data_IF_684037764263
#
_entry.id   IF_684037764263
#
_cell.length_a   1.000
_cell.length_b   1.000
_cell.length_c   1.000
_cell.angle_alpha   90.00
_cell.angle_beta   90.00
_cell.angle_gamma   90.00
#
_symmetry.space_group_name_H-M   'P 1'
#
loop_
_entity.id
_entity.type
_entity.pdbx_description
1 polymer ?
#
# COMPACT_ATOMS: atom_id res chain seq x y z
N UNK A 1 -45.28 -48.99 33.55
CA UNK A 1 -45.21 -48.72 32.34
C UNK A 1 -44.87 -47.27 31.74
N UNK A 2 -44.14 -47.34 31.16
CA UNK A 2 -43.48 -46.10 30.71
C UNK A 2 -42.38 -45.45 31.64
N UNK A 3 -41.17 -44.42 31.64
CA UNK A 3 -40.74 -44.09 30.28
C UNK A 3 -38.97 -44.03 30.11
N UNK A 4 -38.34 -44.15 29.41
CA UNK A 4 -37.05 -44.11 29.09
C UNK A 4 -36.84 -42.83 28.24
N UNK A 5 -36.18 -41.96 29.00
CA UNK A 5 -35.37 -41.16 28.77
C UNK A 5 -33.72 -41.01 28.33
N UNK A 6 -32.91 -40.72 27.10
CA UNK A 6 -32.29 -40.80 26.59
C UNK A 6 -30.89 -40.00 27.43
N UNK A 7 -29.79 -40.14 28.02
CA UNK A 7 -28.38 -39.53 27.96
C UNK A 7 -28.40 -38.20 26.90
N UNK A 8 -28.06 -37.15 27.45
CA UNK A 8 -27.51 -36.16 26.60
C UNK A 8 -26.23 -36.05 27.47
N UNK A 9 -25.20 -36.30 27.20
CA UNK A 9 -23.64 -35.30 28.16
C UNK A 9 -23.24 -34.81 26.66
N UNK A 10 -23.11 -33.73 26.41
CA UNK A 10 -22.43 -33.03 25.08
C UNK A 10 -21.91 -32.14 25.82
N UNK A 11 -20.31 -31.84 26.24
CA UNK A 11 -19.75 -31.27 25.78
C UNK A 11 -19.66 -30.07 26.15
N UNK A 12 -19.54 -29.54 27.10
CA UNK A 12 -19.23 -27.24 26.87
C UNK A 12 -17.98 -27.59 27.98
N UNK A 13 -16.72 -27.84 27.17
CA UNK A 13 -15.51 -27.35 27.49
C UNK A 13 -14.12 -27.16 26.89
N UNK A 14 -14.17 -26.17 26.45
CA UNK A 14 -13.07 -26.22 24.83
C UNK A 14 -13.37 -24.73 24.51
N UNK A 15 -13.25 -24.38 25.23
CA UNK A 15 -13.13 -22.50 24.49
C UNK A 15 -12.32 -21.34 25.77
N UNK A 16 -11.67 -21.26 26.00
CA UNK A 16 -10.20 -20.69 26.94
C UNK A 16 -9.08 -21.05 26.68
N UNK A 17 -8.41 -20.67 25.53
CA UNK A 17 -6.88 -20.46 25.77
C UNK A 17 -6.72 -20.24 24.37
N UNK A 18 -6.73 -18.69 23.84
CA UNK A 18 -6.29 -18.23 22.82
C UNK A 18 -6.19 -16.28 22.57
N UNK A 19 -5.95 -16.00 23.69
CA UNK A 19 -5.51 -14.77 24.14
C UNK A 19 -3.99 -14.42 24.16
N UNK A 20 -3.26 -15.07 23.98
CA UNK A 20 -1.83 -15.20 23.94
C UNK A 20 -1.18 -14.63 22.91
N UNK A 21 -0.48 -13.53 22.90
CA UNK A 21 0.37 -13.04 21.61
C UNK A 21 0.10 -12.08 20.69
N UNK A 22 -0.74 -10.72 21.59
CA UNK A 22 -0.37 -9.69 20.93
C UNK A 22 0.93 -8.91 20.80
N UNK A 23 1.74 -10.11 19.81
CA UNK A 23 3.58 -9.28 19.38
C UNK A 23 2.88 -8.20 18.31
N UNK A 24 3.27 -7.18 18.38
CA UNK A 24 3.78 -6.31 17.55
C UNK A 24 4.31 -7.02 16.53
N UNK A 25 3.78 -7.02 15.67
CA UNK A 25 4.33 -8.04 14.21
C UNK A 25 5.53 -6.91 13.66
N UNK A 26 6.75 -6.87 14.04
CA UNK A 26 7.71 -6.31 13.28
C UNK A 26 7.76 -6.61 12.18
N UNK A 27 7.45 -6.05 11.05
CA UNK A 27 7.85 -6.43 9.79
C UNK A 27 9.64 -6.32 9.66
N UNK A 28 9.74 -7.32 8.37
CA UNK A 28 11.17 -7.88 8.30
C UNK A 28 11.24 -6.40 7.14
N UNK A 29 12.15 -5.63 7.08
CA UNK A 29 12.26 -4.25 6.19
C UNK A 29 13.01 -5.00 5.28
N UNK A 30 13.40 -5.08 4.07
CA UNK A 30 12.17 -5.10 3.21
C UNK A 30 11.11 -6.01 3.28
N UNK A 31 9.49 -5.59 3.31
CA UNK A 31 8.69 -6.52 3.40
C UNK A 31 8.37 -7.46 2.10
N UNK A 32 8.93 -7.05 0.78
CA UNK A 32 9.02 -7.31 -0.23
C UNK A 32 10.61 -7.41 -1.35
N UNK A 33 11.00 -8.07 -2.43
CA UNK A 33 11.83 -8.00 -3.21
C UNK A 33 11.20 -7.47 -4.76
N UNK A 34 10.08 -6.97 -4.76
CA UNK A 34 9.80 -6.34 -5.77
C UNK A 34 9.98 -4.81 -5.80
N UNK A 35 10.46 -4.05 -6.68
CA UNK A 35 10.86 -2.76 -6.78
C UNK A 35 9.93 -2.14 -6.64
N UNK A 36 10.23 -1.19 -5.96
CA UNK A 36 9.04 0.68 -6.13
C UNK A 36 9.74 1.68 -7.19
N UNK A 37 8.69 1.43 -7.98
CA UNK A 37 8.84 1.84 -8.96
C UNK A 37 8.46 3.46 -8.65
N UNK A 38 9.26 4.36 -9.28
CA UNK A 38 9.32 5.83 -8.70
C UNK A 38 9.55 6.47 -10.36
N UNK A 39 8.70 7.75 -10.33
CA UNK A 39 8.34 7.80 -11.66
C UNK A 39 9.50 9.49 -11.94
N UNK A 40 9.74 9.55 -12.90
CA UNK A 40 11.00 10.84 -13.43
C UNK A 40 10.64 11.38 -14.76
N UNK A 41 9.81 12.48 -13.98
CA UNK A 41 9.50 13.71 -15.43
C UNK A 41 10.48 14.81 -15.74
N UNK A 42 9.63 15.86 -16.59
CA UNK A 42 10.90 16.37 -17.10
C UNK A 42 10.93 17.90 -16.62
N UNK A 43 10.60 17.67 -15.42
CA UNK A 43 10.62 18.88 -14.54
C UNK A 43 11.67 18.69 -12.86
N UNK A 44 12.52 19.59 -12.88
CA UNK A 44 13.97 19.11 -11.86
C UNK A 44 13.24 18.93 -10.50
N UNK A 45 12.05 19.78 -10.14
CA UNK A 45 11.25 19.28 -8.67
C UNK A 45 11.07 18.01 -8.40
N UNK A 46 10.08 17.16 -9.49
CA UNK A 46 9.95 15.95 -9.53
C UNK A 46 11.34 14.93 -9.51
N UNK A 47 12.07 15.16 -10.12
CA UNK A 47 13.75 14.38 -10.42
C UNK A 47 14.30 14.77 -9.09
N UNK A 48 14.39 15.71 -8.73
CA UNK A 48 15.10 15.99 -7.31
C UNK A 48 14.17 15.00 -6.36
N UNK A 49 12.96 15.41 -5.64
CA UNK A 49 11.96 14.67 -5.12
C UNK A 49 12.22 13.16 -5.27
N UNK A 50 11.77 12.31 -6.75
CA UNK A 50 12.15 11.04 -6.51
C UNK A 50 13.71 10.79 -6.78
N UNK A 51 14.65 11.27 -6.59
CA UNK A 51 15.84 10.86 -6.36
C UNK A 51 16.12 11.02 -4.76
N UNK A 52 15.84 12.30 -3.97
CA UNK A 52 15.59 11.85 -2.34
C UNK A 52 15.09 10.76 -1.78
N UNK A 53 13.81 10.62 -2.61
CA UNK A 53 12.87 9.45 -1.88
C UNK A 53 13.45 8.30 -2.44
N UNK A 54 13.77 7.74 -3.02
CA UNK A 54 14.19 6.65 -3.71
C UNK A 54 15.57 6.16 -2.78
N UNK A 55 17.07 7.48 -3.01
CA UNK A 55 17.47 6.86 -2.05
C UNK A 55 17.23 7.23 -0.65
N UNK A 56 16.37 6.96 0.35
CA UNK A 56 15.99 7.36 1.35
C UNK A 56 15.77 5.64 1.43
N UNK A 57 14.64 5.69 0.60
CA UNK A 57 13.83 3.70 0.20
C UNK A 57 15.41 2.69 -0.05
N UNK A 58 16.47 2.76 -0.36
CA UNK A 58 17.19 2.34 -0.82
C UNK A 58 18.33 1.99 0.42
N UNK A 59 18.46 2.87 0.87
CA UNK A 59 19.45 3.14 2.36
C UNK A 59 18.55 2.43 3.54
N UNK A 60 17.06 2.34 3.23
CA UNK A 60 16.20 1.49 4.14
C UNK A 60 16.03 -0.21 3.71
N UNK A 61 16.57 -0.42 2.91
CA UNK A 61 17.05 -1.60 2.15
C UNK A 61 16.01 -2.34 0.90
N UNK A 62 14.99 -1.18 0.40
CA UNK A 62 14.29 -1.46 -0.99
C UNK A 62 15.10 -1.55 -1.61
N UNK A 63 14.52 -2.43 -3.35
CA UNK A 63 14.56 -1.85 -4.77
C UNK A 63 13.86 -1.01 -4.96
N UNK A 64 14.42 0.01 -5.76
CA UNK A 64 13.92 0.85 -6.24
C UNK A 64 14.33 0.99 -7.81
N UNK A 65 13.15 1.61 -8.55
CA UNK A 65 13.15 1.32 -10.16
C UNK A 65 12.68 3.09 -10.52
N UNK A 66 13.38 3.72 -11.13
CA UNK A 66 13.21 5.27 -11.74
C UNK A 66 12.56 4.85 -13.02
N UNK A 67 11.58 5.31 -13.60
CA UNK A 67 10.88 5.47 -15.02
C UNK A 67 10.70 6.30 -14.99
N UNK A 68 11.20 7.08 -16.63
CA UNK A 68 10.69 8.00 -17.29
C UNK A 68 9.39 8.07 -17.88
N UNK A 69 8.66 8.80 -17.02
CA UNK A 69 7.23 9.24 -17.72
C UNK A 69 6.54 10.71 -17.88
N UNK A 70 5.63 11.09 -18.83
CA UNK A 70 5.34 12.52 -18.57
C UNK A 70 4.17 12.43 -17.80
N UNK A 71 4.08 13.55 -16.89
CA UNK A 71 2.74 14.26 -15.91
C UNK A 71 1.51 13.48 -15.93
N UNK A 72 0.91 13.11 -17.14
CA UNK A 72 -0.12 12.65 -17.35
C UNK A 72 -0.51 11.28 -17.43
N UNK A 73 0.88 11.16 -18.06
CA UNK A 73 0.46 9.41 -17.56
C UNK A 73 1.13 8.94 -16.79
N UNK A 74 1.91 9.35 -15.80
CA UNK A 74 2.25 9.44 -14.11
C UNK A 74 1.02 8.65 -13.62
N UNK A 75 0.02 9.30 -13.59
CA UNK A 75 -1.20 9.05 -12.47
C UNK A 75 -1.91 8.21 -12.79
N UNK A 76 -2.24 7.96 -14.71
CA UNK A 76 -2.55 6.37 -15.00
C UNK A 76 -1.75 5.28 -14.33
N UNK A 77 0.11 5.69 -14.80
CA UNK A 77 0.75 4.59 -14.19
C UNK A 77 0.39 4.44 -12.77
N UNK A 78 0.45 5.13 -11.62
CA UNK A 78 0.13 5.09 -10.35
C UNK A 78 -1.64 4.04 -10.23
N UNK A 79 -2.45 4.60 -10.68
CA UNK A 79 -3.86 4.14 -10.82
C UNK A 79 -3.55 2.61 -11.39
N UNK A 80 -2.85 2.34 -12.24
CA UNK A 80 -2.81 0.94 -13.06
C UNK A 80 -1.95 0.10 -12.23
N UNK A 81 -1.36 0.51 -11.22
CA UNK A 81 -0.37 -0.26 -10.60
C UNK A 81 1.25 -0.23 -10.79
N UNK A 82 1.62 0.51 -12.28
CA UNK A 82 2.93 0.34 -12.71
C UNK A 82 3.81 1.17 -12.62
N UNK A 83 3.40 2.15 -11.96
CA UNK A 83 3.91 3.10 -10.56
C UNK A 83 3.66 2.88 -8.95
N UNK A 84 4.31 2.52 -8.13
CA UNK A 84 4.25 2.27 -7.11
C UNK A 84 3.82 3.99 -6.17
N UNK A 85 4.97 4.64 -6.58
CA UNK A 85 4.61 5.82 -5.41
C UNK A 85 5.22 7.26 -6.39
N UNK A 86 4.47 8.20 -6.79
CA UNK A 86 4.85 9.38 -7.31
C UNK A 86 4.91 10.55 -5.95
N UNK A 87 6.22 11.43 -5.71
CA UNK A 87 6.51 12.24 -5.34
C UNK A 87 6.09 13.24 -5.26
N UNK A 88 5.68 13.80 -6.94
CA UNK A 88 4.94 15.03 -7.66
C UNK A 88 3.48 15.00 -8.12
N UNK A 89 2.67 14.61 -7.96
CA UNK A 89 1.61 14.33 -8.21
C UNK A 89 0.39 15.86 -8.26
N UNK A 90 0.83 16.88 -9.39
CA UNK A 90 -0.19 17.81 -9.57
C UNK A 90 -1.36 17.92 -9.99
N UNK A 91 -2.23 18.05 -9.24
CA UNK A 91 -3.72 17.52 -9.43
C UNK A 91 -4.35 18.34 -10.38
N UNK A 92 -3.71 19.81 -10.56
CA UNK A 92 -4.26 20.90 -11.48
C UNK A 92 -3.88 20.21 -12.83
N UNK A 93 -2.84 19.34 -12.99
CA UNK A 93 -2.54 19.07 -14.09
C UNK A 93 -4.10 17.74 -15.42
N UNK A 94 -4.48 17.20 -14.12
CA UNK A 94 -5.31 15.82 -14.35
C UNK A 94 -6.84 16.35 -14.25
N UNK A 95 -6.87 18.22 -13.75
CA UNK A 95 -8.96 18.19 -14.01
C UNK A 95 -9.28 16.67 -13.17
N UNK A 96 -10.40 16.84 -13.41
CA UNK A 96 -11.08 15.67 -12.89
C UNK A 96 -10.93 14.41 -12.49
N UNK A 97 -10.08 14.03 -13.18
CA UNK A 97 -9.14 12.84 -13.45
C UNK A 97 -8.58 12.09 -12.38
N UNK A 98 -8.02 12.96 -11.40
CA UNK A 98 -7.45 13.17 -9.89
C UNK A 98 -8.90 12.02 -8.69
N UNK A 99 -9.29 13.54 -9.27
CA UNK A 99 -10.86 13.11 -8.16
C UNK A 99 -11.60 11.40 -8.12
N UNK A 100 -11.68 11.23 -9.71
CA UNK A 100 -12.19 10.03 -10.01
C UNK A 100 -11.32 8.59 -9.32
N UNK A 101 -9.99 9.10 -9.85
CA UNK A 101 -8.99 8.09 -9.82
C UNK A 101 -9.06 8.11 -7.40
N UNK A 102 -9.11 8.93 -6.76
CA UNK A 102 -9.47 8.95 -5.40
C UNK A 102 -10.53 7.99 -4.94
N UNK A 103 -11.94 8.70 -5.88
CA UNK A 103 -13.45 8.21 -5.35
C UNK A 103 -13.07 6.24 -5.71
N UNK A 104 -12.13 5.63 -6.55
CA UNK A 104 -12.21 4.71 -7.28
C UNK A 104 -11.49 3.60 -6.07
N UNK A 105 -10.88 4.47 -5.57
CA UNK A 105 -9.81 3.86 -4.70
C UNK A 105 -8.50 3.42 -5.28
N UNK A 106 -8.32 3.84 -6.63
CA UNK A 106 -6.50 3.25 -7.45
C UNK A 106 -5.82 4.22 -7.01
N UNK A 107 -6.04 5.50 -6.59
CA UNK A 107 -4.85 6.13 -5.98
C UNK A 107 -5.13 6.50 -4.52
N UNK A 108 -3.95 6.09 -3.72
CA UNK A 108 -4.00 6.87 -2.43
C UNK A 108 -3.36 8.06 -2.20
N UNK A 109 -3.79 9.33 -1.75
CA UNK A 109 -3.04 10.35 -1.20
C UNK A 109 -2.69 10.03 -0.15
N UNK A 110 -1.13 10.45 0.25
CA UNK A 110 -0.19 9.94 1.13
C UNK A 110 0.50 11.26 1.61
N UNK A 111 -0.32 12.69 0.89
CA UNK A 111 -0.02 13.59 1.71
C UNK A 111 0.82 15.21 1.11
N UNK A 112 0.06 16.18 1.01
CA UNK A 112 0.92 16.91 0.66
C UNK A 112 2.49 17.38 0.16
N UNK A 113 2.99 17.69 -1.08
CA UNK A 113 4.07 17.81 -1.49
C UNK A 113 4.51 18.90 -3.13
N UNK A 114 3.60 19.22 -3.01
CA UNK A 114 3.22 19.98 -4.13
C UNK A 114 1.23 20.20 -4.41
#
# INVERSE_FOLDING_TARGET
>A
MGVSSRKFLGTVAGLALALGVTGTAVADVPESSRPIVIPMNNWTGETINAAVAGQILEDMGYNVEYVAIGAIAMAQGVADGDVTYAPELWDNNLGDLYADYIVEGKILDLGEVG
#
